data_IF_548263404599
#
_entry.id   IF_548263404599
#
_cell.length_a   1.000
_cell.length_b   1.000
_cell.length_c   1.000
_cell.angle_alpha   90.00
_cell.angle_beta   90.00
_cell.angle_gamma   90.00
#
_symmetry.space_group_name_H-M   'P 1'
#
loop_
_entity.id
_entity.type
_entity.pdbx_description
1 polymer ?
#
# COMPACT_ATOMS: atom_id res chain seq x y z
N UNK A 1 -12.61 21.78 10.78
CA UNK A 1 -11.71 20.57 9.97
C UNK A 1 -11.01 19.65 11.12
N UNK A 2 -11.43 19.06 11.14
CA UNK A 2 -11.32 17.82 12.15
C UNK A 2 -10.12 17.08 11.91
N UNK A 3 -9.33 17.33 12.92
CA UNK A 3 -8.08 16.57 13.06
C UNK A 3 -8.22 14.76 13.17
N UNK A 4 -8.02 14.30 12.10
CA UNK A 4 -7.84 12.87 11.67
C UNK A 4 -6.52 12.70 12.01
N UNK A 5 -5.87 12.71 12.99
CA UNK A 5 -4.62 11.84 13.43
C UNK A 5 -4.29 11.90 14.70
N UNK A 6 -4.45 10.49 15.38
CA UNK A 6 -4.00 9.95 16.64
C UNK A 6 -3.50 8.72 16.13
N UNK A 7 -2.71 8.32 15.05
CA UNK A 7 -1.66 7.24 15.21
C UNK A 7 -0.82 7.16 16.17
N UNK A 8 -1.36 6.54 17.09
CA UNK A 8 -0.28 6.00 18.24
C UNK A 8 1.09 5.58 18.03
N UNK A 9 1.53 6.42 18.65
CA UNK A 9 3.23 6.54 17.97
C UNK A 9 3.35 4.79 18.37
N UNK A 10 3.56 4.25 16.83
CA UNK A 10 4.64 3.20 16.65
C UNK A 10 5.93 3.20 17.03
N UNK A 11 6.42 2.41 17.61
CA UNK A 11 8.30 2.44 18.39
C UNK A 11 8.97 2.88 17.04
N UNK A 12 9.67 3.32 17.05
CA UNK A 12 10.45 3.45 16.02
C UNK A 12 11.59 2.13 15.82
N UNK A 13 11.25 0.95 16.07
CA UNK A 13 12.53 0.02 15.78
C UNK A 13 12.93 -0.16 14.81
N UNK A 14 12.87 0.76 13.95
CA UNK A 14 13.70 0.98 12.32
C UNK A 14 13.66 2.78 11.96
N UNK A 15 14.94 3.16 12.64
CA UNK A 15 14.70 4.94 12.48
C UNK A 15 15.02 5.27 10.68
N UNK A 16 15.71 4.51 10.31
CA UNK A 16 16.35 4.44 9.13
C UNK A 16 14.86 4.16 8.05
N UNK A 17 14.27 2.90 8.17
CA UNK A 17 12.86 2.56 7.41
C UNK A 17 12.05 3.88 7.87
N UNK A 18 11.63 4.15 8.78
CA UNK A 18 10.84 5.45 9.33
C UNK A 18 11.33 6.58 8.12
N UNK A 19 12.60 6.95 8.06
CA UNK A 19 12.73 8.10 7.61
C UNK A 19 12.76 8.13 6.03
N UNK A 20 13.19 6.91 5.56
CA UNK A 20 13.51 6.55 3.86
C UNK A 20 12.48 6.19 3.27
N UNK A 21 11.09 5.71 4.12
CA UNK A 21 9.76 4.88 3.35
C UNK A 21 8.62 5.28 4.07
N UNK A 22 8.86 5.34 5.07
CA UNK A 22 7.47 5.64 6.20
C UNK A 22 6.85 6.77 5.74
N UNK A 23 7.59 7.84 6.58
CA UNK A 23 7.20 9.45 6.59
C UNK A 23 7.12 10.20 4.97
N UNK A 24 7.96 9.89 4.21
CA UNK A 24 7.54 10.09 2.78
C UNK A 24 6.37 9.79 2.12
N UNK A 25 5.96 8.25 2.67
CA UNK A 25 5.10 7.68 1.92
C UNK A 25 3.68 8.54 2.30
N UNK A 26 3.46 8.78 4.04
CA UNK A 26 2.62 9.61 4.18
C UNK A 26 2.64 10.30 4.05
N UNK A 27 3.26 11.18 4.04
CA UNK A 27 3.51 12.85 3.54
C UNK A 27 2.91 12.84 1.89
N UNK A 28 3.37 12.25 1.24
CA UNK A 28 2.71 11.98 -0.25
C UNK A 28 1.27 11.29 0.32
N UNK A 29 0.88 10.68 0.50
CA UNK A 29 -0.80 10.19 1.36
C UNK A 29 -1.74 10.88 1.96
N UNK A 30 -0.96 12.20 2.65
CA UNK A 30 -1.54 13.49 3.30
C UNK A 30 -2.00 14.69 2.10
N UNK A 31 -1.77 14.69 0.85
CA UNK A 31 -2.46 14.89 -0.13
C UNK A 31 -3.55 15.23 -0.44
N UNK A 32 -4.61 16.17 -0.85
CA UNK A 32 -6.01 15.84 -1.29
C UNK A 32 -6.00 14.78 -1.52
N UNK A 33 -5.82 14.32 -2.91
CA UNK A 33 -5.87 13.49 -4.18
C UNK A 33 -5.87 12.16 -3.19
N UNK A 34 -4.91 11.81 -2.31
CA UNK A 34 -4.73 10.69 -1.81
C UNK A 34 -5.56 10.31 -0.50
N UNK A 35 -6.21 10.66 -0.23
CA UNK A 35 -7.04 10.92 0.84
C UNK A 35 -7.64 9.82 1.91
N UNK A 36 -8.29 9.16 0.53
CA UNK A 36 -8.55 7.44 0.45
C UNK A 36 -7.58 6.46 0.93
N UNK A 37 -6.55 6.71 0.37
CA UNK A 37 -5.31 6.01 0.21
C UNK A 37 -4.70 5.76 1.62
N UNK A 38 -4.71 7.25 1.98
CA UNK A 38 -4.38 7.50 3.67
C UNK A 38 -5.13 7.33 4.49
N UNK A 39 -6.48 7.21 4.68
CA UNK A 39 -7.33 6.31 5.59
C UNK A 39 -7.34 5.30 5.78
N UNK A 40 -6.92 4.14 4.66
CA UNK A 40 -6.99 2.53 4.26
C UNK A 40 -5.68 2.66 5.35
N UNK A 41 -4.35 3.07 4.91
CA UNK A 41 -3.14 3.13 5.17
C UNK A 41 -2.75 3.48 6.48
N UNK A 42 -3.36 4.42 6.97
CA UNK A 42 -3.53 4.67 8.47
C UNK A 42 -4.43 3.71 9.47
N UNK A 43 -5.32 2.78 8.95
CA UNK A 43 -6.29 1.81 8.77
C UNK A 43 -5.41 0.50 9.30
N UNK A 44 -4.74 0.39 8.18
CA UNK A 44 -3.32 -0.84 8.42
C UNK A 44 -2.50 -0.66 9.63
N UNK A 45 -1.88 0.74 10.01
CA UNK A 45 -1.14 0.82 10.93
C UNK A 45 -2.56 0.59 12.39
N UNK A 46 -3.50 0.61 12.51
CA UNK A 46 -4.03 0.66 13.38
C UNK A 46 -4.14 -0.79 13.98
N UNK A 47 -4.73 -1.70 12.45
CA UNK A 47 -4.58 -3.26 12.93
C UNK A 47 -3.74 -3.89 12.87
N UNK A 48 -2.19 -3.44 12.82
CA UNK A 48 -1.27 -3.62 13.21
C UNK A 48 -0.94 -3.61 14.64
N UNK A 49 -1.21 -2.43 15.16
CA UNK A 49 -1.47 -2.15 16.92
C UNK A 49 -2.68 -2.71 17.65
N UNK A 50 -3.22 -3.13 17.21
CA UNK A 50 -4.40 -4.18 17.96
C UNK A 50 -4.28 -5.68 17.47
N UNK A 51 -2.87 -5.98 16.68
CA UNK A 51 -2.66 -6.99 16.51
C UNK A 51 -3.51 -8.02 15.09
N UNK A 52 -4.16 -7.63 14.21
CA UNK A 52 -4.79 -8.10 13.55
C UNK A 52 -3.90 -8.09 12.13
N UNK A 53 -2.99 -8.81 12.08
CA UNK A 53 -1.84 -8.71 11.05
C UNK A 53 -2.63 -9.00 9.65
N UNK A 54 -3.62 -9.82 9.65
CA UNK A 54 -4.23 -10.71 8.57
C UNK A 54 -4.95 -8.90 7.83
N UNK A 55 -5.60 -8.52 8.44
CA UNK A 55 -7.00 -7.32 8.01
C UNK A 55 -5.60 -5.57 7.69
N UNK A 56 -4.63 -5.87 8.23
CA UNK A 56 -3.37 -4.89 8.47
C UNK A 56 -2.82 -5.32 6.84
N UNK A 57 -2.44 -6.77 6.67
CA UNK A 57 -2.09 -6.77 5.26
C UNK A 57 -3.28 -6.54 4.10
N UNK A 58 -4.29 -6.59 3.99
CA UNK A 58 -5.49 -6.52 3.32
C UNK A 58 -5.45 -4.69 3.03
N UNK A 59 -5.21 -4.26 3.86
CA UNK A 59 -5.57 -2.42 4.02
C UNK A 59 -4.36 -2.03 3.69
N UNK A 60 -3.01 -2.61 3.70
CA UNK A 60 -1.97 -2.31 2.81
C UNK A 60 -1.94 -2.24 1.46
N UNK A 61 -2.77 -3.40 0.90
CA UNK A 61 -3.25 -3.59 -0.30
C UNK A 61 -4.25 -2.76 -0.87
N UNK A 62 -4.77 -2.32 -0.35
CA UNK A 62 -5.91 -1.47 -0.65
C UNK A 62 -5.61 -0.09 -0.45
N UNK A 63 -4.51 0.68 0.09
CA UNK A 63 -4.06 1.21 0.22
C UNK A 63 -3.25 1.70 -1.21
N UNK A 64 -2.11 0.81 -1.30
CA UNK A 64 -1.51 0.85 -2.48
C UNK A 64 -1.96 0.46 -3.62
N UNK A 65 -3.58 -0.10 -3.79
CA UNK A 65 -4.56 0.05 -5.08
C UNK A 65 -5.50 1.77 -5.16
N UNK A 66 -5.77 1.78 -4.32
CA UNK A 66 -6.14 3.54 -4.25
C UNK A 66 -4.95 4.28 -4.69
N UNK A 67 -3.88 4.09 -4.18
CA UNK A 67 -2.64 5.50 -4.66
C UNK A 67 -2.70 5.03 -6.09
N UNK A 68 -2.39 3.57 -7.18
CA UNK A 68 -2.60 3.40 -8.18
C UNK A 68 -3.64 3.97 -9.42
N UNK A 69 -5.32 3.71 -8.58
CA UNK A 69 -5.98 4.93 -8.87
C UNK A 69 -6.08 5.93 -9.02
N UNK A 70 -5.61 6.37 -8.20
CA UNK A 70 -5.29 7.89 -8.17
C UNK A 70 -4.05 8.00 -9.23
N UNK A 71 -3.38 7.76 -9.54
CA UNK A 71 -1.94 7.72 -10.25
C UNK A 71 -2.80 7.53 -11.53
N UNK A 72 -3.78 6.67 -12.01
CA UNK A 72 -4.01 6.51 -13.51
C UNK A 72 -5.40 7.85 -13.84
N UNK A 73 -5.76 8.02 -12.87
CA UNK A 73 -6.83 8.95 -12.60
C UNK A 73 -6.24 10.46 -13.05
N UNK A 74 -4.89 10.60 -12.48
CA UNK A 74 -5.03 11.79 -12.54
C UNK A 74 -3.31 12.36 -14.23
N UNK A 75 -3.04 11.32 -14.07
CA UNK A 75 -2.28 11.18 -15.44
C UNK A 75 -2.78 10.31 -17.06
N UNK A 76 -4.20 10.49 -16.63
CA UNK A 76 -5.15 9.87 -17.70
C UNK A 76 -4.92 8.50 -18.78
N UNK A 77 -4.15 7.52 -17.73
CA UNK A 77 -4.08 6.29 -17.95
C UNK A 77 -5.62 5.63 -17.78
N UNK A 78 -6.07 4.88 -19.27
CA UNK A 78 -7.42 4.81 -19.01
C UNK A 78 -7.14 3.35 -18.00
N UNK A 79 -8.00 3.08 -16.84
CA UNK A 79 -8.55 2.25 -16.34
C UNK A 79 -10.13 2.16 -15.50
N UNK A 80 -9.83 1.09 -15.00
CA UNK A 80 -11.52 0.31 -14.82
C UNK A 80 -12.00 0.68 -13.08
N UNK A 81 -13.04 1.17 -12.74
CA UNK A 81 -12.78 0.79 -10.90
C UNK A 81 -12.25 -0.55 -10.38
N UNK A 82 -13.00 -1.46 -10.76
CA UNK A 82 -12.91 -2.74 -10.27
C UNK A 82 -11.35 -3.57 -10.80
N UNK A 83 -10.70 -2.82 -11.55
CA UNK A 83 -9.43 -3.65 -12.03
C UNK A 83 -8.45 -3.97 -10.80
N UNK A 84 -7.65 -5.21 -10.85
CA UNK A 84 -7.14 -5.08 -9.57
C UNK A 84 -5.67 -4.85 -9.69
N UNK A 85 -4.92 -4.96 -8.29
CA UNK A 85 -3.90 -4.30 -8.40
C UNK A 85 -2.70 -4.89 -9.29
N UNK A 86 -2.81 -6.00 -10.05
CA UNK A 86 -1.63 -6.49 -10.99
C UNK A 86 -2.32 -6.02 -12.19
N UNK A 87 -3.27 -5.58 -12.48
CA UNK A 87 -4.02 -4.42 -13.96
C UNK A 87 -3.96 -3.38 -13.97
N UNK A 88 -3.91 -2.48 -12.52
CA UNK A 88 -3.41 -1.41 -12.43
C UNK A 88 -2.01 -0.64 -12.59
N UNK A 89 -0.80 -1.71 -12.19
CA UNK A 89 -0.03 -1.83 -11.97
C UNK A 89 0.93 -1.58 -13.44
N UNK A 90 0.69 -2.76 -14.21
CA UNK A 90 0.87 -2.63 -15.81
C UNK A 90 0.79 -1.49 -16.46
N UNK A 91 -0.54 -1.14 -15.90
CA UNK A 91 -1.26 0.09 -16.60
C UNK A 91 -0.19 1.17 -16.32
N UNK A 92 -0.02 1.46 -15.49
CA UNK A 92 1.14 2.39 -15.02
C UNK A 92 2.71 1.99 -15.68
N UNK A 93 2.80 1.12 -15.33
CA UNK A 93 4.56 0.70 -16.22
C UNK A 93 4.42 0.90 -17.45
N UNK A 94 3.14 0.76 -18.13
CA UNK A 94 3.21 0.22 -19.87
C UNK A 94 3.41 2.01 -20.37
N UNK A 95 2.65 2.90 -19.62
CA UNK A 95 2.15 4.60 -19.91
C UNK A 95 3.97 5.35 -19.36
N UNK A 96 4.08 4.59 -17.95
CA UNK A 96 4.92 5.59 -17.38
C UNK A 96 6.45 5.36 -17.51
N UNK A 97 6.79 4.41 -18.64
CA UNK A 97 7.88 3.75 -18.91
C UNK A 97 9.08 3.09 -18.02
N UNK A 98 7.95 1.85 -17.15
CA UNK A 98 8.62 1.26 -16.19
C UNK A 98 9.23 0.28 -16.76
N UNK A 99 10.26 -0.49 -16.72
CA UNK A 99 10.61 -1.74 -17.05
C UNK A 99 10.02 -2.86 -16.41
N UNK A 100 10.56 -3.82 -17.51
CA UNK A 100 9.84 -5.56 -16.77
C UNK A 100 9.78 -5.80 -15.59
N UNK A 101 11.03 -5.91 -14.88
CA UNK A 101 11.51 -6.56 -14.29
C UNK A 101 11.24 -5.37 -12.87
N UNK A 102 10.20 -4.60 -12.48
CA UNK A 102 10.07 -3.82 -11.63
C UNK A 102 8.42 -4.43 -11.18
N UNK A 103 8.11 -5.37 -12.51
CA UNK A 103 6.60 -5.93 -11.97
C UNK A 103 6.73 -6.74 -10.50
N UNK A 104 7.68 -7.85 -10.51
CA UNK A 104 7.65 -8.81 -9.11
C UNK A 104 7.93 -8.02 -7.98
N UNK A 105 8.75 -7.51 -7.88
CA UNK A 105 8.85 -6.66 -6.67
C UNK A 105 7.57 -5.58 -6.40
N UNK A 106 6.97 -4.90 -7.09
CA UNK A 106 5.89 -4.07 -7.31
C UNK A 106 4.46 -4.78 -6.79
N UNK A 107 4.53 -6.03 -7.25
CA UNK A 107 3.52 -6.66 -7.48
C UNK A 107 3.18 -7.99 -5.84
N UNK A 108 4.09 -7.85 -5.51
CA UNK A 108 4.49 -8.74 -3.77
C UNK A 108 3.28 -8.52 -3.08
N UNK A 109 3.13 -7.41 -3.14
CA UNK A 109 2.17 -6.63 -1.52
C UNK A 109 0.39 -7.22 -2.22
N UNK A 110 0.00 -7.24 -3.32
CA UNK A 110 -1.32 -7.77 -3.53
C UNK A 110 -0.80 -9.75 -3.40
N UNK A 111 0.26 -10.20 -3.77
CA UNK A 111 0.55 -11.79 -3.78
C UNK A 111 0.86 -11.90 -2.31
N UNK A 112 1.21 -11.50 -1.54
CA UNK A 112 1.05 -11.48 -0.02
C UNK A 112 -0.36 -11.29 0.70
N UNK A 113 -1.05 -10.51 -0.27
CA UNK A 113 -2.82 -9.78 0.45
C UNK A 113 -3.45 -11.52 -0.09
N UNK A 114 -3.01 -12.03 -1.22
CA UNK A 114 -3.84 -13.00 -1.90
C UNK A 114 -3.99 -14.20 -0.76
N UNK A 115 -2.47 -14.60 -0.60
CA UNK A 115 -2.18 -15.95 0.13
C UNK A 115 -2.08 -15.70 1.56
N UNK A 116 -2.00 -14.74 2.23
CA UNK A 116 -1.78 -15.08 3.43
C UNK A 116 -2.94 -13.82 4.64
N UNK A 117 -3.66 -13.13 3.75
CA UNK A 117 -4.75 -12.70 4.22
C UNK A 117 -5.94 -12.85 4.52
N UNK A 118 -6.95 -12.96 5.84
CA UNK A 118 -8.37 -13.04 5.87
C UNK A 118 -9.25 -12.45 5.07
N UNK A 119 -9.00 -11.75 3.90
CA UNK A 119 -10.28 -11.23 3.10
C UNK A 119 -10.44 -12.07 2.10
N UNK A 120 -10.22 -13.31 2.00
CA UNK A 120 -11.02 -14.42 1.21
C UNK A 120 -11.57 -15.95 2.46
N UNK A 121 -12.30 -16.33 2.45
CA UNK A 121 -13.01 -16.92 3.25
C UNK A 121 -12.18 -18.53 3.44
N UNK A 122 -11.69 -18.52 5.26
CA UNK A 122 -10.24 -19.69 5.11
C UNK A 122 -10.61 -20.95 5.01
N UNK A 123 -11.76 -21.00 4.47
CA UNK A 123 -11.83 -22.79 4.23
C UNK A 123 -12.15 -23.55 5.62
N UNK A 124 -11.11 -24.47 4.90
CA UNK A 124 -10.56 -25.27 6.12
C UNK A 124 -9.17 -24.86 7.39
N UNK A 125 -8.45 -24.01 6.74
CA UNK A 125 -7.59 -23.47 7.35
C UNK A 125 -7.08 -22.17 7.56
N UNK A 126 -7.17 -21.92 8.63
CA UNK A 126 -6.89 -20.80 9.73
C UNK A 126 -5.52 -20.30 8.91
N UNK A 127 -5.56 -18.77 8.42
CA UNK A 127 -4.88 -18.21 7.78
C UNK A 127 -4.59 -17.25 8.83
N UNK A 128 -2.88 -17.93 9.61
CA UNK A 128 -2.00 -17.11 10.40
C UNK A 128 -1.32 -16.08 9.81
N UNK A 129 -1.26 -14.47 9.54
CA UNK A 129 0.22 -13.68 9.46
C UNK A 129 0.72 -12.95 10.80
N UNK A 130 2.25 -13.80 10.52
CA UNK A 130 3.05 -13.43 11.90
C UNK A 130 3.44 -12.56 11.45
N UNK A 131 3.49 -11.46 13.15
CA UNK A 131 3.94 -9.77 13.29
C UNK A 131 4.88 -9.50 12.19
N UNK A 132 6.06 -10.20 12.22
CA UNK A 132 7.21 -9.69 11.41
C UNK A 132 6.67 -9.67 10.43
N UNK A 133 5.62 -10.19 9.35
CA UNK A 133 5.93 -10.60 8.19
C UNK A 133 4.21 -9.11 7.91
N UNK A 134 3.87 -9.12 8.70
CA UNK A 134 2.58 -7.30 8.44
C UNK A 134 3.56 -6.23 8.41
N UNK A 135 4.52 -6.30 9.44
CA UNK A 135 4.96 -5.17 9.75
C UNK A 135 5.95 -5.06 8.40
N UNK A 136 6.66 -6.04 7.65
CA UNK A 136 7.13 -5.87 6.32
C UNK A 136 6.40 -5.90 5.45
N UNK A 137 5.37 -5.94 5.26
CA UNK A 137 4.42 -5.81 4.35
C UNK A 137 3.57 -4.04 4.28
N UNK A 138 3.75 -3.78 5.45
CA UNK A 138 3.89 -2.29 5.77
C UNK A 138 4.68 -1.47 5.04
N UNK A 139 6.08 -1.89 5.36
CA UNK A 139 7.26 -1.30 4.76
C UNK A 139 7.68 -1.32 3.29
N UNK A 140 6.89 -2.32 2.77
CA UNK A 140 7.18 -2.50 1.28
C UNK A 140 5.84 -1.68 0.83
N UNK A 141 4.49 -1.32 1.36
CA UNK A 141 3.78 -0.88 0.57
C UNK A 141 4.18 0.40 0.94
N UNK A 142 5.00 0.91 1.95
CA UNK A 142 5.15 2.36 1.80
C UNK A 142 6.01 2.65 1.00
N UNK A 143 7.64 1.49 0.89
CA UNK A 143 8.08 2.21 -0.12
C UNK A 143 8.12 1.96 -1.57
N UNK A 144 6.90 1.05 -1.96
CA UNK A 144 6.09 1.23 -3.06
C UNK A 144 5.56 2.36 -3.45
N UNK A 145 4.56 2.94 -2.73
CA UNK A 145 3.75 4.20 -2.62
C UNK A 145 5.06 5.53 -3.50
N UNK A 146 5.99 5.40 -2.42
CA UNK A 146 7.18 6.81 -3.11
C UNK A 146 7.12 6.34 -4.06
N UNK A 147 7.95 5.22 -4.47
CA UNK A 147 8.64 4.47 -5.38
C UNK A 147 7.56 5.11 -7.11
N UNK A 148 6.58 4.40 -7.00
CA UNK A 148 5.35 4.58 -7.93
C UNK A 148 5.06 6.23 -7.65
N UNK A 149 4.54 6.85 -6.57
CA UNK A 149 4.67 8.46 -6.59
C UNK A 149 5.93 8.70 -8.12
N UNK A 150 6.57 8.82 -7.05
CA UNK A 150 7.85 9.51 -7.82
C UNK A 150 8.01 9.33 -9.29
N UNK A 151 8.17 7.83 -9.67
CA UNK A 151 8.41 7.34 -11.12
C UNK A 151 7.20 8.18 -11.54
N UNK A 152 5.74 7.80 -11.47
CA UNK A 152 4.66 8.12 -12.17
C UNK A 152 4.60 10.38 -12.61
N UNK A 153 5.04 10.86 -11.54
CA UNK A 153 5.14 11.83 -11.51
C UNK A 153 6.41 12.94 -11.78
N UNK A 154 7.17 12.18 -12.48
CA UNK A 154 8.86 12.61 -12.44
C UNK A 154 8.40 13.49 -14.10
N UNK A 155 8.88 14.50 -13.98
CA UNK A 155 8.96 15.25 -15.35
C UNK A 155 9.89 15.05 -16.33
#
# INVERSE_FOLDING_TARGET
>A
MALREEAKVLPKDSQLIHETAMQPALEILRTPVFLNANSEFIAALDDYLHRKFGDCVTKCNSSYESVMKVICGQKGFGYSQGDTTSKLLKIIMENAGLEAFWEQPLLIIGTLRNRISTSHGAGEVERFVPEHVAKAVINLTASAIVFLHDHAYKS
#
